data_IF_978733389884
#
_entry.id   IF_978733389884
#
_cell.length_a   1.000
_cell.length_b   1.000
_cell.length_c   1.000
_cell.angle_alpha   90.00
_cell.angle_beta   90.00
_cell.angle_gamma   90.00
#
_symmetry.space_group_name_H-M   'P 1'
#
loop_
_entity.id
_entity.type
_entity.pdbx_description
1 polymer ?
#
# COMPACT_ATOMS: atom_id res chain seq x y z
N UNK A 1 23.61 20.72 -14.91
CA UNK A 1 24.59 20.90 -14.20
C UNK A 1 24.53 19.14 -13.48
N UNK A 2 25.04 18.58 -14.23
CA UNK A 2 25.27 17.23 -13.83
C UNK A 2 26.18 16.49 -13.05
N UNK A 3 25.97 16.28 -11.92
CA UNK A 3 26.46 15.48 -10.66
C UNK A 3 26.51 14.02 -10.73
N UNK A 4 27.77 13.60 -12.00
CA UNK A 4 28.19 12.34 -11.71
C UNK A 4 29.15 12.32 -10.73
N UNK A 5 28.39 11.66 -10.08
CA UNK A 5 29.03 10.76 -8.57
C UNK A 5 28.85 9.79 -8.66
N UNK A 6 29.42 8.57 -8.98
CA UNK A 6 29.56 6.66 -8.54
C UNK A 6 28.90 6.28 -9.76
N UNK A 7 29.12 6.43 -11.52
CA UNK A 7 28.76 5.81 -12.22
C UNK A 7 27.39 5.13 -12.20
N UNK A 8 26.32 6.03 -11.63
CA UNK A 8 24.87 5.16 -11.00
C UNK A 8 24.38 6.43 -12.00
N UNK A 9 23.36 6.19 -13.16
CA UNK A 9 22.79 7.45 -13.66
C UNK A 9 21.78 7.22 -12.41
N UNK A 10 21.19 8.42 -11.55
CA UNK A 10 20.36 8.79 -10.48
C UNK A 10 18.98 8.86 -11.61
N UNK A 11 19.21 9.65 -12.46
CA UNK A 11 17.70 10.04 -13.38
C UNK A 11 17.46 9.19 -14.27
N UNK A 12 17.77 8.00 -14.03
CA UNK A 12 16.78 6.88 -13.99
C UNK A 12 15.95 6.09 -13.26
N UNK A 13 16.61 6.25 -11.77
CA UNK A 13 16.24 5.95 -10.63
C UNK A 13 14.45 6.51 -10.62
N UNK A 14 14.85 7.97 -10.62
CA UNK A 14 13.44 9.24 -10.19
C UNK A 14 12.45 8.73 -11.26
N UNK A 15 12.58 8.15 -12.80
CA UNK A 15 11.36 7.90 -12.73
C UNK A 15 10.60 6.67 -12.40
N UNK A 16 11.02 5.88 -11.58
CA UNK A 16 10.38 4.60 -10.44
C UNK A 16 9.37 5.32 -9.44
N UNK A 17 9.99 7.04 -8.84
CA UNK A 17 9.74 7.46 -7.96
C UNK A 17 8.22 8.78 -8.42
N UNK A 18 7.71 8.52 -10.11
CA UNK A 18 6.84 9.43 -10.31
C UNK A 18 5.93 9.40 -9.56
N UNK A 19 4.71 10.13 -9.22
CA UNK A 19 3.63 10.18 -8.25
C UNK A 19 2.77 9.45 -9.58
N UNK A 20 1.80 8.55 -8.83
CA UNK A 20 1.00 7.55 -9.67
C UNK A 20 -0.16 8.97 -10.66
N UNK A 21 -0.12 9.07 -12.00
CA UNK A 21 -0.92 9.85 -12.52
C UNK A 21 -2.25 9.87 -11.98
N UNK A 22 -2.73 11.09 -11.40
CA UNK A 22 -4.30 11.14 -10.85
C UNK A 22 -5.02 10.24 -11.22
N UNK A 23 -5.51 10.07 -12.47
CA UNK A 23 -6.57 9.22 -13.25
C UNK A 23 -6.97 7.50 -12.77
N UNK A 24 -5.10 7.39 -12.96
CA UNK A 24 -4.47 5.90 -12.49
C UNK A 24 -4.82 5.77 -10.55
N UNK A 25 -4.76 6.68 -9.90
CA UNK A 25 -4.81 6.83 -8.56
C UNK A 25 -6.25 7.03 -8.00
N UNK A 26 -7.02 7.72 -9.21
CA UNK A 26 -8.74 7.52 -8.88
C UNK A 26 -9.29 5.85 -8.87
N UNK A 27 -8.66 5.63 -10.23
CA UNK A 27 -9.35 4.56 -10.83
C UNK A 27 -9.06 3.09 -9.79
N UNK A 28 -7.65 3.33 -9.01
CA UNK A 28 -7.53 2.24 -7.61
C UNK A 28 -8.15 2.43 -6.49
N UNK A 29 -8.56 3.63 -6.32
CA UNK A 29 -9.34 3.78 -4.63
C UNK A 29 -10.51 3.39 -5.08
N UNK A 30 -11.40 3.92 -6.31
CA UNK A 30 -12.25 3.82 -6.62
C UNK A 30 -12.92 1.96 -6.07
N UNK A 31 -11.66 1.35 -7.31
CA UNK A 31 -12.01 -0.13 -7.65
C UNK A 31 -11.87 -0.98 -5.94
N UNK A 32 -10.89 -0.43 -5.16
CA UNK A 32 -11.19 -0.53 -3.99
C UNK A 32 -11.93 -0.57 -2.95
N UNK A 33 -12.52 0.56 -3.13
CA UNK A 33 -13.89 1.07 -2.23
C UNK A 33 -15.37 0.46 -2.96
N UNK A 34 -15.35 0.12 -4.09
CA UNK A 34 -16.09 -0.42 -4.62
C UNK A 34 -16.17 -2.14 -4.27
N UNK A 35 -14.89 -2.57 -4.28
CA UNK A 35 -14.68 -3.81 -3.56
C UNK A 35 -15.16 -4.28 -2.23
N UNK A 36 -14.96 -3.40 -1.61
CA UNK A 36 -15.27 -3.36 0.10
C UNK A 36 -16.71 -2.66 -0.04
N UNK A 37 -16.90 -1.99 -0.63
CA UNK A 37 -18.72 -1.84 -0.95
C UNK A 37 -19.36 -3.15 -1.44
N UNK A 38 -19.18 -3.79 -2.49
CA UNK A 38 -19.92 -4.82 -2.51
C UNK A 38 -19.88 -6.28 -1.23
N UNK A 39 -18.57 -6.42 -0.63
CA UNK A 39 -18.27 -7.58 0.75
C UNK A 39 -19.07 -7.21 1.35
N UNK A 40 -19.35 -5.91 2.15
CA UNK A 40 -19.85 -5.21 3.26
C UNK A 40 -21.81 -5.34 2.99
N UNK A 41 -22.06 -4.61 1.72
CA UNK A 41 -23.82 -4.97 1.17
C UNK A 41 -23.87 -6.34 0.44
N UNK A 42 -23.02 -7.07 -0.06
CA UNK A 42 -23.48 -8.54 -0.63
C UNK A 42 -23.19 -9.56 -0.15
N UNK A 43 -21.96 -9.31 0.06
CA UNK A 43 -20.91 -11.03 1.29
C UNK A 43 -21.26 -11.18 2.11
N UNK A 44 -21.49 -9.82 3.18
CA UNK A 44 -21.79 -9.71 5.00
C UNK A 44 -23.47 -10.60 4.67
N UNK A 45 -24.13 -10.13 4.20
CA UNK A 45 -25.36 -10.98 4.26
C UNK A 45 -25.94 -12.26 4.02
N UNK A 46 -24.82 -12.39 2.77
CA UNK A 46 -24.80 -13.90 2.13
C UNK A 46 -24.49 -14.51 3.20
N UNK A 47 -23.33 -14.33 3.70
CA UNK A 47 -22.62 -15.29 4.62
C UNK A 47 -23.17 -15.30 5.88
N UNK A 48 -24.08 -14.36 6.37
CA UNK A 48 -25.32 -14.44 7.70
C UNK A 48 -26.19 -15.21 7.13
N UNK A 49 -26.93 -15.26 5.95
CA UNK A 49 -28.02 -15.93 5.89
C UNK A 49 -27.25 -17.29 5.48
N UNK A 50 -26.38 -17.95 5.27
CA UNK A 50 -25.54 -19.06 5.39
C UNK A 50 -25.34 -19.91 6.47
N UNK A 51 -26.05 -19.32 7.53
CA UNK A 51 -25.54 -19.48 8.73
C UNK A 51 -24.37 -19.46 9.88
N UNK A 52 -23.53 -18.39 9.17
CA UNK A 52 -22.39 -18.09 9.89
C UNK A 52 -22.95 -16.91 11.02
N UNK A 53 -22.13 -17.45 11.91
CA UNK A 53 -22.33 -16.36 13.21
C UNK A 53 -21.91 -14.47 12.68
N UNK A 54 -22.10 -13.63 13.13
CA UNK A 54 -22.56 -12.25 13.20
C UNK A 54 -20.88 -11.46 12.75
N UNK A 55 -20.42 -12.02 13.46
CA UNK A 55 -18.97 -11.79 13.70
C UNK A 55 -17.90 -12.74 12.84
N UNK A 56 -18.10 -13.92 12.28
CA UNK A 56 -17.06 -14.76 11.90
C UNK A 56 -17.53 -13.91 10.29
N UNK A 57 -18.75 -14.23 9.88
CA UNK A 57 -19.15 -13.70 8.76
C UNK A 57 -18.53 -12.02 8.66
N UNK A 58 -18.65 -10.83 9.01
CA UNK A 58 -17.60 -10.04 9.28
C UNK A 58 -16.42 -10.49 8.99
N UNK A 59 -15.60 -10.81 9.59
CA UNK A 59 -13.92 -11.49 9.61
C UNK A 59 -14.00 -11.84 8.52
N UNK A 60 -14.68 -12.75 7.60
CA UNK A 60 -14.02 -12.94 6.44
C UNK A 60 -14.80 -12.17 5.35
N UNK A 61 -15.79 -11.36 5.67
CA UNK A 61 -16.22 -10.41 4.57
C UNK A 61 -15.15 -9.13 4.09
N UNK A 62 -14.55 -9.27 5.21
CA UNK A 62 -13.47 -8.17 5.25
C UNK A 62 -11.60 -8.76 5.02
N UNK A 63 -11.38 -9.46 6.09
CA UNK A 63 -10.46 -10.25 5.06
C UNK A 63 -10.31 -10.92 4.17
N UNK A 64 -10.98 -11.33 3.26
CA UNK A 64 -11.01 -11.97 2.10
C UNK A 64 -10.52 -10.67 1.08
N UNK A 65 -11.33 -9.82 0.79
CA UNK A 65 -11.27 -8.18 0.04
C UNK A 65 -9.96 -7.94 0.15
N UNK A 66 -9.36 -7.98 1.38
CA UNK A 66 -8.85 -7.15 1.65
C UNK A 66 -7.26 -7.84 0.96
N UNK A 67 -7.00 -8.99 1.68
CA UNK A 67 -5.92 -10.14 1.03
C UNK A 67 -5.74 -10.21 -0.66
N UNK A 68 -7.62 -10.14 -1.08
CA UNK A 68 -7.24 -10.20 -3.01
C UNK A 68 -6.64 -8.71 -3.37
N UNK A 69 -7.13 -7.75 -2.73
CA UNK A 69 -6.81 -6.18 -2.38
C UNK A 69 -5.36 -6.24 -2.68
N UNK A 70 -4.97 -6.95 -1.78
CA UNK A 70 -3.13 -6.92 -1.30
C UNK A 70 -2.27 -7.68 -2.35
N UNK A 71 -3.52 -8.67 -2.77
CA UNK A 71 -2.33 -9.60 -4.09
C UNK A 71 -1.89 -8.80 -4.83
N UNK A 72 -3.66 -8.08 -5.65
CA UNK A 72 -3.85 -7.30 -7.02
C UNK A 72 -2.30 -6.15 -7.13
N UNK A 73 -2.67 -5.97 -5.77
CA UNK A 73 -1.95 -4.38 -5.42
C UNK A 73 0.30 -4.72 -5.38
N UNK A 74 0.36 -6.18 -5.26
CA UNK A 74 1.66 -6.84 -4.88
C UNK A 74 1.81 -7.44 -6.90
N UNK A 75 0.75 -7.66 -7.17
CA UNK A 75 1.46 -7.98 -7.98
C UNK A 75 1.61 -6.87 -9.23
N UNK A 76 0.59 -5.95 -9.11
CA UNK A 76 0.77 -4.69 -9.96
C UNK A 76 1.85 -4.34 -9.79
N UNK A 77 2.78 -4.11 -8.76
CA UNK A 77 3.93 -3.70 -8.31
C UNK A 77 5.08 -4.24 -8.80
N UNK A 78 4.69 -6.01 -9.33
CA UNK A 78 6.11 -6.58 -9.92
C UNK A 78 5.89 -6.27 -10.70
N UNK A 79 4.92 -5.96 -11.90
CA UNK A 79 4.90 -5.67 -13.04
C UNK A 79 5.44 -4.41 -13.87
N UNK A 80 5.12 -3.21 -12.95
CA UNK A 80 6.45 -2.01 -13.05
C UNK A 80 7.64 -2.42 -12.96
N UNK A 81 8.08 -3.62 -12.47
CA UNK A 81 10.01 -3.86 -12.68
C UNK A 81 10.38 -2.93 -11.28
N UNK A 82 9.60 -2.40 -10.72
CA UNK A 82 9.96 -1.57 -9.64
C UNK A 82 10.61 -2.16 -8.29
N UNK A 83 12.22 -2.44 -8.53
CA UNK A 83 12.68 -3.28 -7.25
C UNK A 83 12.62 -2.55 -5.67
N UNK A 84 11.57 -3.90 -5.33
CA UNK A 84 11.11 -3.67 -4.04
C UNK A 84 12.23 -3.85 -2.83
N UNK A 85 13.07 -2.37 -2.76
CA UNK A 85 13.92 -2.50 -1.87
C UNK A 85 14.17 -1.16 -0.72
N UNK A 86 14.32 -1.85 0.57
CA UNK A 86 14.17 -1.09 1.84
C UNK A 86 14.72 1.00 1.42
N UNK A 87 15.59 0.88 0.52
CA UNK A 87 16.06 1.95 0.03
C UNK A 87 14.93 3.02 -1.36
N UNK A 88 14.31 1.96 -1.92
CA UNK A 88 13.18 2.65 -2.57
C UNK A 88 11.94 3.36 -1.96
N UNK A 89 11.59 2.04 -1.02
CA UNK A 89 10.67 2.36 -0.48
C UNK A 89 10.82 3.53 0.71
N UNK A 90 12.05 3.47 1.61
CA UNK A 90 12.36 4.95 2.36
C UNK A 90 12.27 5.89 1.36
N UNK A 91 12.99 6.14 0.55
CA UNK A 91 12.75 7.19 -0.67
C UNK A 91 11.34 7.39 -0.89
N UNK A 92 10.30 6.82 -1.42
CA UNK A 92 9.13 7.07 -1.73
C UNK A 92 7.96 7.14 -0.58
N UNK A 93 8.30 6.96 0.69
CA UNK A 93 7.71 7.50 2.17
C UNK A 93 8.15 8.82 2.62
N UNK A 94 9.55 9.05 1.84
CA UNK A 94 10.31 9.83 2.48
C UNK A 94 10.72 9.97 3.99
N UNK A 95 10.38 8.50 4.52
CA UNK A 95 11.31 8.20 5.44
C UNK A 95 12.59 9.07 5.77
N UNK A 96 12.63 9.86 6.08
CA UNK A 96 13.68 10.69 6.71
C UNK A 96 14.32 9.61 7.81
N UNK A 97 15.87 9.10 7.40
CA UNK A 97 16.23 8.87 8.64
C UNK A 97 16.20 9.67 9.91
N UNK A 98 15.50 8.92 11.06
CA UNK A 98 14.89 9.67 12.03
C UNK A 98 17.00 10.44 12.79
N UNK A 99 17.14 11.21 13.42
CA UNK A 99 18.26 11.95 14.28
C UNK A 99 17.85 11.09 15.51
N UNK A 100 18.74 10.88 15.71
CA UNK A 100 18.73 9.78 17.32
C UNK A 100 17.85 11.18 18.35
N UNK A 101 17.33 12.55 18.28
CA UNK A 101 16.82 13.00 19.02
C UNK A 101 14.97 12.78 18.56
N UNK A 102 14.81 12.52 17.37
CA UNK A 102 13.98 12.04 16.93
C UNK A 102 13.06 10.51 17.66
N UNK A 103 14.11 9.83 18.17
CA UNK A 103 13.84 8.90 18.66
C UNK A 103 13.53 8.60 20.16
N UNK A 104 14.13 9.92 20.81
CA UNK A 104 13.66 10.01 22.07
C UNK A 104 12.48 10.87 22.32
N UNK A 105 11.93 11.54 21.23
CA UNK A 105 10.63 11.78 21.34
C UNK A 105 9.39 10.49 21.29
N UNK A 106 10.02 9.76 19.81
CA UNK A 106 9.38 8.26 20.36
C UNK A 106 9.17 7.20 21.06
N UNK A 107 10.30 7.39 21.63
CA UNK A 107 10.26 6.29 23.06
C UNK A 107 9.87 7.04 24.36
N UNK A 108 9.66 8.30 24.48
CA UNK A 108 8.89 9.13 25.83
C UNK A 108 7.49 9.20 25.27
N UNK A 109 6.88 9.11 24.33
CA UNK A 109 5.86 8.97 23.80
C UNK A 109 4.91 7.63 23.84
N UNK A 110 5.72 6.99 23.41
CA UNK A 110 5.35 5.31 23.62
C UNK A 110 5.34 4.73 25.37
N UNK A 111 6.14 5.63 25.95
CA UNK A 111 6.59 4.86 27.39
C UNK A 111 4.97 6.14 28.46
#
# INVERSE_FOLDING_TARGET
MNTTILGKNYADEDQALRPLPPTRAIWHFLLAGLGFRLSIYTFLPLLIKLGLAPFEAFAVAFIVPTAILFALAFGLVTNENVPITWQTLARRFRLHKLRGHDVLWVGFGIL
#
